data_IF_931046630984
#
_entry.id   IF_931046630984
#
_cell.length_a   1.000
_cell.length_b   1.000
_cell.length_c   1.000
_cell.angle_alpha   90.00
_cell.angle_beta   90.00
_cell.angle_gamma   90.00
#
_symmetry.space_group_name_H-M   'P 1'
#
loop_
_entity.id
_entity.type
_entity.pdbx_description
1 polymer ?
#
# COMPACT_ATOMS: atom_id res chain seq x y z
N UNK A 1 -46.68 47.52 -15.69
CA UNK A 1 -45.45 47.60 -16.36
C UNK A 1 -44.64 47.74 -15.99
N UNK A 2 -43.82 48.77 -15.08
CA UNK A 2 -42.74 49.07 -14.27
C UNK A 2 -42.07 48.23 -13.27
N UNK A 3 -43.12 47.56 -12.57
CA UNK A 3 -43.18 46.35 -11.62
C UNK A 3 -42.82 45.09 -11.79
N UNK A 4 -42.75 44.15 -13.29
CA UNK A 4 -42.79 43.33 -13.64
C UNK A 4 -40.72 43.42 -13.56
N UNK A 5 -40.72 44.62 -14.98
CA UNK A 5 -39.29 44.45 -15.09
C UNK A 5 -38.09 44.64 -13.84
N UNK A 6 -39.02 45.20 -12.62
CA UNK A 6 -37.76 45.29 -11.61
C UNK A 6 -37.40 43.90 -11.16
N UNK A 7 -38.39 42.93 -11.27
CA UNK A 7 -38.75 41.23 -10.67
C UNK A 7 -37.68 40.15 -11.87
N UNK A 8 -37.60 40.74 -12.97
CA UNK A 8 -37.01 40.39 -14.27
C UNK A 8 -35.65 40.30 -13.99
N UNK A 9 -35.17 41.72 -13.96
CA UNK A 9 -33.73 42.06 -13.29
C UNK A 9 -33.07 41.78 -12.05
N UNK A 10 -33.48 41.53 -11.23
CA UNK A 10 -33.48 40.74 -10.09
C UNK A 10 -33.15 39.29 -9.38
N UNK A 11 -34.36 38.70 -10.80
CA UNK A 11 -33.84 37.20 -11.33
C UNK A 11 -32.92 37.04 -12.54
N UNK A 12 -32.40 38.06 -13.22
CA UNK A 12 -31.46 37.89 -14.10
C UNK A 12 -30.35 37.60 -13.33
N UNK A 13 -30.20 38.89 -12.21
CA UNK A 13 -28.86 39.20 -11.48
C UNK A 13 -28.48 37.96 -10.65
N UNK A 14 -29.75 37.39 -9.82
CA UNK A 14 -29.82 36.18 -8.85
C UNK A 14 -29.12 35.18 -10.05
N UNK A 15 -29.38 34.93 -11.08
CA UNK A 15 -28.84 33.87 -12.15
C UNK A 15 -27.38 33.83 -12.57
N UNK A 16 -27.33 35.10 -12.43
CA UNK A 16 -26.05 35.45 -12.93
C UNK A 16 -24.94 35.68 -12.40
N UNK A 17 -25.12 35.27 -11.30
CA UNK A 17 -24.23 35.44 -10.00
C UNK A 17 -24.12 33.74 -9.61
N UNK A 18 -25.62 33.36 -9.42
CA UNK A 18 -25.24 32.04 -9.69
C UNK A 18 -24.19 30.94 -10.30
N UNK A 19 -24.54 31.25 -11.56
CA UNK A 19 -23.38 31.13 -12.74
C UNK A 19 -22.23 31.22 -12.66
N UNK A 20 -21.85 32.88 -11.97
CA UNK A 20 -20.65 32.59 -11.91
C UNK A 20 -19.66 32.18 -10.79
N UNK A 21 -20.73 31.64 -9.97
CA UNK A 21 -20.30 30.83 -8.64
C UNK A 21 -20.22 29.13 -8.83
N UNK A 22 -20.92 28.91 -10.33
CA UNK A 22 -20.83 27.43 -10.32
C UNK A 22 -19.33 27.31 -11.64
N UNK A 23 -18.53 28.25 -12.08
CA UNK A 23 -17.51 28.50 -12.49
C UNK A 23 -16.28 28.18 -11.81
N UNK A 24 -16.17 28.75 -10.38
CA UNK A 24 -15.19 28.11 -9.71
C UNK A 24 -15.47 27.18 -9.15
N UNK A 25 -16.60 26.06 -9.45
CA UNK A 25 -16.23 24.62 -8.23
C UNK A 25 -16.11 23.51 -9.49
N UNK A 26 -15.42 23.98 -10.53
CA UNK A 26 -14.67 23.03 -11.78
C UNK A 26 -13.01 22.88 -11.77
N UNK A 27 -12.55 23.60 -11.36
CA UNK A 27 -11.28 23.75 -10.30
C UNK A 27 -10.60 22.39 -10.18
N UNK A 28 -10.15 21.20 -10.90
CA UNK A 28 -9.25 19.88 -10.29
C UNK A 28 -8.47 20.71 -9.70
N UNK A 29 -8.24 19.47 -8.57
CA UNK A 29 -7.03 19.79 -7.82
C UNK A 29 -5.31 20.13 -8.49
N UNK A 30 -5.63 19.26 -9.58
CA UNK A 30 -4.27 19.74 -10.75
C UNK A 30 -3.84 20.32 -10.83
N UNK A 31 -4.26 22.16 -10.39
CA UNK A 31 -3.79 23.32 -10.93
C UNK A 31 -3.16 24.17 -10.14
N UNK A 32 -3.40 23.80 -8.52
CA UNK A 32 -2.45 24.38 -7.32
C UNK A 32 -1.24 24.49 -7.08
N UNK A 33 -0.62 23.43 -7.79
CA UNK A 33 0.77 23.49 -7.15
C UNK A 33 1.58 24.63 -8.33
N UNK A 34 0.78 24.80 -9.36
CA UNK A 34 1.54 26.04 -10.43
C UNK A 34 1.17 27.47 -9.85
N UNK A 35 0.24 27.84 -9.03
CA UNK A 35 -0.10 29.27 -8.60
C UNK A 35 0.87 29.69 -7.73
N UNK A 36 1.99 30.77 -8.62
CA UNK A 36 2.96 31.17 -8.36
C UNK A 36 2.98 32.33 -7.16
N UNK A 37 4.14 32.19 -6.19
CA UNK A 37 4.24 32.81 -4.79
C UNK A 37 4.87 32.12 -3.64
N UNK A 38 4.05 31.16 -4.15
CA UNK A 38 4.70 30.13 -2.72
C UNK A 38 5.00 28.60 -2.69
N UNK A 39 5.55 28.33 -3.83
CA UNK A 39 5.76 26.98 -5.31
C UNK A 39 7.22 26.73 -3.80
N UNK A 40 8.20 27.52 -4.01
CA UNK A 40 9.80 27.10 -3.57
C UNK A 40 9.45 26.58 -1.73
N UNK A 41 8.51 26.83 -1.38
CA UNK A 41 8.20 26.47 0.00
C UNK A 41 8.00 25.02 0.26
N UNK A 42 6.63 25.05 -0.52
CA UNK A 42 6.03 23.43 -0.77
C UNK A 42 6.90 22.40 -1.45
N UNK A 43 7.53 22.52 -2.52
CA UNK A 43 8.84 21.86 -2.95
C UNK A 43 9.89 21.75 -1.73
N UNK A 44 10.24 22.70 -1.33
CA UNK A 44 11.40 22.12 -0.34
C UNK A 44 10.71 21.53 0.29
N UNK A 45 9.86 21.85 0.80
CA UNK A 45 9.02 20.63 2.33
C UNK A 45 9.11 19.24 1.87
N UNK A 46 8.68 18.98 0.37
CA UNK A 46 8.49 17.71 -0.08
C UNK A 46 9.88 17.25 -0.16
N UNK A 47 10.84 17.73 -0.93
CA UNK A 47 12.18 17.62 -1.14
C UNK A 47 12.94 16.86 0.20
N UNK A 48 12.64 17.08 1.51
CA UNK A 48 13.33 17.65 2.27
C UNK A 48 12.44 16.05 3.40
N UNK A 49 11.57 16.20 3.16
CA UNK A 49 10.73 15.23 3.72
C UNK A 49 9.65 13.66 3.32
N UNK A 50 9.26 13.70 2.16
CA UNK A 50 8.77 12.95 1.24
C UNK A 50 9.62 12.05 -0.12
N UNK A 51 10.33 12.99 -0.44
CA UNK A 51 11.64 12.45 -1.65
C UNK A 51 12.46 11.47 -1.03
N UNK A 52 13.08 11.86 -0.04
CA UNK A 52 13.87 10.72 0.84
C UNK A 52 13.30 9.53 1.31
N UNK A 53 12.18 9.32 1.61
CA UNK A 53 10.90 7.60 1.18
C UNK A 53 11.25 7.16 0.32
N UNK A 54 10.87 7.63 -1.12
CA UNK A 54 10.92 7.60 -1.93
C UNK A 54 12.40 7.02 -2.48
N UNK A 55 13.29 7.62 -2.39
CA UNK A 55 14.72 7.14 -2.60
C UNK A 55 14.95 6.15 -1.60
N UNK A 56 14.91 5.92 -0.83
CA UNK A 56 14.64 4.68 0.02
C UNK A 56 14.11 3.72 0.03
N UNK A 57 13.12 3.53 -0.87
CA UNK A 57 11.69 2.72 -1.19
C UNK A 57 12.34 2.32 -2.59
N UNK A 58 12.71 3.09 -3.45
CA UNK A 58 13.69 2.67 -4.91
C UNK A 58 14.81 2.25 -4.57
N UNK A 59 15.98 2.10 -3.39
CA UNK A 59 17.03 1.34 -3.20
C UNK A 59 17.78 2.09 -3.51
N UNK A 60 18.05 3.38 -3.38
CA UNK A 60 18.76 4.55 -3.31
C UNK A 60 19.87 4.34 -2.09
N UNK A 61 19.24 4.18 -0.94
CA UNK A 61 19.58 4.09 0.38
C UNK A 61 19.46 2.55 0.63
N UNK A 62 20.56 1.68 1.41
CA UNK A 62 20.16 0.72 1.87
C UNK A 62 19.23 -0.39 0.36
N UNK A 63 19.85 -0.53 -0.16
CA UNK A 63 19.38 -1.72 -1.42
C UNK A 63 19.38 -3.05 -1.07
N UNK A 64 20.35 -3.42 0.11
CA UNK A 64 20.18 -4.69 0.60
C UNK A 64 19.02 -5.32 1.20
N UNK A 65 18.22 -4.11 2.18
CA UNK A 65 17.16 -4.65 2.60
C UNK A 65 16.10 -4.84 1.70
N UNK A 66 15.74 -4.41 0.61
CA UNK A 66 14.80 -4.52 -0.40
C UNK A 66 15.37 -6.22 -0.96
N UNK A 67 16.65 -6.71 -1.16
CA UNK A 67 16.86 -7.56 -1.74
C UNK A 67 16.55 -8.99 -0.88
N UNK A 68 16.89 -8.58 0.59
CA UNK A 68 16.50 -9.45 1.25
C UNK A 68 14.65 -9.95 1.50
N UNK A 69 14.32 -8.64 1.36
CA UNK A 69 12.73 -9.10 1.32
C UNK A 69 12.77 -9.69 0.59
N UNK A 70 12.71 -9.69 -0.84
CA UNK A 70 12.61 -10.32 -2.22
C UNK A 70 12.96 -12.06 -2.14
N UNK A 71 14.40 -12.47 -1.03
CA UNK A 71 14.56 -13.58 -1.22
C UNK A 71 13.35 -14.31 -0.07
N UNK A 72 12.84 -13.37 0.88
CA UNK A 72 12.33 -14.15 1.60
C UNK A 72 10.89 -14.54 0.72
N UNK A 73 10.38 -14.00 0.17
CA UNK A 73 9.28 -14.30 -1.32
C UNK A 73 9.61 -16.07 -1.33
N UNK A 74 10.74 -16.17 -1.82
CA UNK A 74 11.19 -17.46 -2.45
C UNK A 74 11.65 -18.46 -1.13
N UNK A 75 12.03 -17.95 -0.04
CA UNK A 75 12.18 -18.97 1.05
C UNK A 75 11.07 -19.73 1.92
N UNK A 76 11.14 -20.60 2.12
CA UNK A 76 10.24 -21.58 3.25
C UNK A 76 10.54 -22.24 4.44
N UNK A 77 11.71 -21.48 5.08
CA UNK A 77 11.91 -21.71 6.27
C UNK A 77 13.11 -20.63 6.78
N UNK A 78 12.97 -19.85 7.52
CA UNK A 78 14.26 -19.33 7.96
C UNK A 78 14.61 -19.31 9.65
N UNK A 79 16.14 -19.50 10.05
CA UNK A 79 16.02 -19.67 11.50
C UNK A 79 16.16 -18.31 12.28
N UNK A 80 15.70 -17.71 12.83
CA UNK A 80 15.71 -16.73 14.24
C UNK A 80 16.79 -15.77 14.07
N UNK A 81 18.06 -16.29 13.53
CA UNK A 81 19.21 -16.01 13.53
C UNK A 81 19.71 -15.63 12.11
N UNK A 82 18.61 -15.58 11.39
CA UNK A 82 19.27 -15.30 9.61
C UNK A 82 19.61 -13.52 9.74
N UNK A 83 20.48 -13.57 8.96
CA UNK A 83 20.92 -12.27 9.05
C UNK A 83 19.70 -11.31 7.80
N UNK A 84 19.37 -12.05 6.96
CA UNK A 84 18.61 -11.64 5.64
C UNK A 84 17.00 -11.60 6.65
N UNK A 85 17.03 -12.43 7.39
CA UNK A 85 15.36 -11.87 8.39
C UNK A 85 15.60 -10.78 8.99
N UNK A 86 16.96 -10.46 9.23
CA UNK A 86 17.18 -9.27 10.58
C UNK A 86 17.10 -7.90 9.67
N UNK A 87 17.89 -7.95 8.70
CA UNK A 87 18.03 -7.08 8.07
C UNK A 87 16.66 -6.82 7.01
N UNK A 88 16.11 -7.34 6.52
CA UNK A 88 14.21 -7.15 6.33
C UNK A 88 13.42 -6.64 6.69
N UNK A 89 13.44 -7.02 8.31
CA UNK A 89 13.36 -6.15 9.73
C UNK A 89 13.66 -4.79 10.08
N UNK A 90 14.65 -4.98 9.58
CA UNK A 90 14.95 -3.36 10.30
C UNK A 90 15.03 -2.71 8.87
N UNK A 91 15.34 -3.00 7.72
CA UNK A 91 14.67 -1.96 6.71
C UNK A 91 13.09 -1.61 6.55
N UNK A 92 12.33 -2.63 6.68
CA UNK A 92 10.61 -2.28 7.49
C UNK A 92 10.60 -1.34 8.47
N UNK A 93 11.04 -1.54 9.51
CA UNK A 93 11.00 -0.34 10.27
C UNK A 93 11.84 1.25 10.22
N UNK A 94 12.20 0.88 9.21
CA UNK A 94 13.44 1.85 9.72
C UNK A 94 12.76 3.13 8.57
N UNK A 95 12.03 2.44 7.68
CA UNK A 95 11.13 3.04 6.97
C UNK A 95 9.90 3.47 7.50
N UNK A 96 9.16 2.49 8.17
CA UNK A 96 8.07 3.52 9.23
C UNK A 96 8.67 4.46 10.16
N UNK A 97 9.74 4.44 10.50
CA UNK A 97 10.41 5.52 11.46
C UNK A 97 10.74 6.56 10.59
N UNK A 98 11.15 6.65 9.41
CA UNK A 98 11.50 7.90 8.56
C UNK A 98 9.79 8.54 8.47
N UNK A 99 8.74 7.46 7.87
CA UNK A 99 7.57 7.86 7.73
C UNK A 99 6.66 8.20 8.91
N UNK A 100 6.82 8.15 9.94
CA UNK A 100 6.77 9.25 11.21
C UNK A 100 7.49 10.43 11.24
N UNK A 101 8.63 10.19 11.27
CA UNK A 101 9.23 11.82 11.23
C UNK A 101 9.16 12.45 10.02
N UNK A 102 8.90 12.18 9.15
CA UNK A 102 8.00 13.58 7.88
C UNK A 102 6.92 13.45 8.71
N UNK A 103 6.22 13.02 9.11
CA UNK A 103 4.46 13.31 9.54
C UNK A 103 4.96 14.28 10.57
N UNK A 104 5.87 14.42 11.34
CA UNK A 104 6.25 15.43 12.30
C UNK A 104 6.79 16.84 11.60
N UNK A 105 7.55 16.68 11.04
CA UNK A 105 8.23 17.54 10.47
C UNK A 105 7.14 18.59 9.27
N UNK A 106 6.43 17.72 8.77
CA UNK A 106 5.19 18.08 7.77
C UNK A 106 4.30 18.82 8.82
N UNK A 107 4.18 18.82 10.17
CA UNK A 107 3.27 19.37 10.67
C UNK A 107 4.38 20.90 11.59
N UNK A 108 5.48 20.31 11.95
CA UNK A 108 6.12 21.71 12.21
C UNK A 108 6.33 23.12 10.97
N UNK A 109 6.55 22.46 10.38
CA UNK A 109 6.40 23.29 9.11
C UNK A 109 5.12 23.99 8.15
N UNK A 110 3.98 23.48 8.86
CA UNK A 110 2.73 23.53 8.29
C UNK A 110 2.36 25.15 8.25
N UNK A 111 3.14 26.02 8.21
CA UNK A 111 2.91 27.46 8.21
C UNK A 111 3.32 27.72 7.42
N UNK A 112 3.75 27.16 6.37
CA UNK A 112 4.63 27.36 5.32
C UNK A 112 3.83 26.08 3.87
N UNK A 113 2.95 25.44 4.49
CA UNK A 113 2.19 24.94 3.84
C UNK A 113 0.52 25.26 3.63
N UNK A 114 0.20 25.20 2.20
CA UNK A 114 -1.37 25.18 2.47
C UNK A 114 -2.47 24.33 2.90
N UNK A 115 -3.26 24.17 3.56
CA UNK A 115 -4.13 23.37 4.07
C UNK A 115 -4.39 21.81 3.18
N UNK A 116 -4.19 22.24 1.91
CA UNK A 116 -4.59 20.87 1.21
C UNK A 116 -3.52 20.51 0.64
N UNK A 117 -2.15 21.20 1.09
CA UNK A 117 -0.99 20.82 0.26
C UNK A 117 -0.54 19.60 1.82
N UNK A 118 -0.65 20.28 3.11
CA UNK A 118 -0.31 19.93 3.99
C UNK A 118 -0.78 18.24 4.32
N UNK A 119 -2.38 18.38 4.08
CA UNK A 119 -3.18 17.14 3.57
C UNK A 119 -2.80 15.96 2.90
N UNK A 120 -2.42 16.64 1.49
CA UNK A 120 -2.27 15.49 0.81
C UNK A 120 -0.71 14.93 1.05
N UNK A 121 0.16 15.90 1.69
CA UNK A 121 1.22 15.51 1.67
C UNK A 121 1.46 14.77 2.99
N UNK A 122 0.55 14.63 4.09
CA UNK A 122 0.37 13.81 5.28
C UNK A 122 -0.16 12.80 4.56
N UNK A 123 -1.13 12.30 3.44
CA UNK A 123 -1.64 11.75 3.42
C UNK A 123 -0.88 10.26 2.28
N UNK A 124 -0.20 11.26 1.20
CA UNK A 124 1.11 10.14 1.10
C UNK A 124 2.14 9.63 2.07
N UNK A 125 2.60 10.22 2.83
CA UNK A 125 3.51 9.45 3.79
C UNK A 125 2.49 8.38 4.54
N UNK A 126 1.58 8.56 5.19
CA UNK A 126 0.77 7.64 5.39
C UNK A 126 0.59 6.56 4.79
N UNK A 127 0.44 6.43 3.07
CA UNK A 127 0.49 5.41 2.27
C UNK A 127 1.05 4.77 2.52
N UNK A 128 2.58 5.64 2.13
CA UNK A 128 3.85 5.12 2.08
C UNK A 128 4.21 4.07 4.03
N UNK A 129 3.59 4.42 4.60
CA UNK A 129 3.85 4.17 6.01
C UNK A 129 2.94 2.68 5.84
N UNK A 130 1.51 2.75 5.30
CA UNK A 130 0.62 1.62 5.29
C UNK A 130 1.02 0.83 4.60
N UNK A 131 2.16 0.67 3.64
CA UNK A 131 2.68 -0.10 2.51
C UNK A 131 3.58 -0.81 3.23
N UNK A 132 4.38 -0.16 4.09
CA UNK A 132 5.42 -0.99 5.12
C UNK A 132 5.29 -1.67 5.76
N UNK A 133 4.03 -1.57 6.85
CA UNK A 133 3.28 -2.45 7.36
C UNK A 133 2.75 -3.61 7.33
N UNK A 134 1.68 -3.20 5.12
CA UNK A 134 1.79 -4.74 4.66
C UNK A 134 2.73 -5.45 4.49
N UNK A 135 3.69 -5.17 4.44
CA UNK A 135 5.09 -6.47 3.69
C UNK A 135 5.39 -6.66 5.16
N UNK A 136 5.77 -5.86 6.19
CA UNK A 136 5.95 -5.96 7.90
C UNK A 136 4.72 -7.37 8.28
N UNK A 137 3.83 -7.14 8.38
CA UNK A 137 2.49 -7.95 8.29
C UNK A 137 2.11 -9.31 8.06
N UNK A 138 2.63 -9.01 6.65
CA UNK A 138 2.51 -10.49 5.54
C UNK A 138 3.93 -11.37 6.30
N UNK A 139 5.30 -10.47 6.26
CA UNK A 139 6.11 -11.69 6.24
C UNK A 139 6.31 -12.15 8.20
N UNK A 140 5.75 -11.14 9.17
CA UNK A 140 6.06 -11.39 10.70
C UNK A 140 4.74 -11.93 11.16
N UNK A 141 3.42 -11.27 10.66
CA UNK A 141 2.21 -11.97 11.39
C UNK A 141 2.44 -10.77 12.36
N UNK A 142 2.42 -10.93 13.85
CA UNK A 142 2.46 -10.05 14.75
C UNK A 142 3.79 -8.88 14.55
N UNK A 143 3.17 -7.61 14.53
CA UNK A 143 4.33 -6.90 14.99
C UNK A 143 4.05 -5.88 15.58
N UNK A 144 4.75 -5.11 16.21
CA UNK A 144 4.20 -3.42 17.01
C UNK A 144 4.38 -2.44 15.65
N UNK A 145 3.59 -1.66 16.27
CA UNK A 145 2.41 -0.37 15.57
C UNK A 145 2.92 1.23 15.68
N UNK A 146 4.36 1.91 15.30
CA UNK A 146 4.44 2.94 15.85
C UNK A 146 4.16 4.04 15.43
N UNK A 147 3.60 5.15 15.58
CA UNK A 147 2.65 5.83 14.86
C UNK A 147 3.21 7.45 15.35
N UNK A 148 4.25 7.38 16.14
CA UNK A 148 5.34 8.60 16.40
C UNK A 148 6.37 8.35 16.10
N UNK A 149 7.36 9.53 16.05
CA UNK A 149 8.91 9.06 15.89
C UNK A 149 9.75 9.14 16.95
N UNK A 150 8.95 9.39 18.12
CA UNK A 150 9.58 8.86 19.98
C UNK A 150 9.72 7.62 20.18
N UNK A 151 9.05 6.61 19.05
CA UNK A 151 8.25 5.23 19.52
C UNK A 151 9.37 4.57 18.13
N UNK A 152 9.86 5.20 17.29
CA UNK A 152 10.67 4.67 16.49
C UNK A 152 12.32 4.33 16.63
N UNK A 153 12.25 3.81 18.00
CA UNK A 153 13.26 2.65 18.59
C UNK A 153 13.28 1.29 18.76
N UNK A 154 12.74 0.90 17.65
CA UNK A 154 12.54 -0.72 17.50
C UNK A 154 13.85 -1.27 16.78
N UNK A 155 14.81 -0.82 16.49
CA UNK A 155 15.86 -1.03 15.56
C UNK A 155 17.41 -0.24 16.79
N UNK A 156 18.33 -1.54 16.98
CA UNK A 156 19.30 -0.73 17.83
C UNK A 156 19.78 0.75 17.75
N UNK A 157 19.74 1.26 18.60
CA UNK A 157 20.32 2.53 18.47
C UNK A 157 21.66 2.54 18.33
N UNK A 158 21.83 3.72 17.53
CA UNK A 158 23.27 3.96 17.48
C UNK A 158 24.01 3.64 18.63
N UNK A 159 25.16 2.94 18.08
CA UNK A 159 25.87 2.59 20.03
C UNK A 159 26.11 3.87 20.70
N UNK A 160 25.74 3.95 22.19
CA UNK A 160 25.19 4.28 22.89
C UNK A 160 24.20 4.93 23.78
N UNK A 161 22.96 4.66 22.95
CA UNK A 161 21.54 4.74 23.69
C UNK A 161 21.13 4.13 24.21
N UNK A 162 20.52 3.95 25.65
CA UNK A 162 20.37 3.36 26.31
C UNK A 162 18.45 3.54 26.11
N UNK A 163 18.08 2.95 25.64
CA UNK A 163 15.99 2.63 25.39
C UNK A 163 15.70 2.13 26.94
N UNK A 164 14.27 3.25 27.19
CA UNK A 164 14.17 2.91 28.65
C UNK A 164 12.92 2.04 27.92
N UNK A 165 12.34 0.98 28.76
CA UNK A 165 11.15 -0.01 28.64
C UNK A 165 9.96 0.69 28.17
N UNK A 166 9.88 1.65 28.71
CA UNK A 166 8.58 2.43 28.36
C UNK A 166 8.12 3.14 27.18
N UNK A 167 9.74 3.27 26.34
CA UNK A 167 10.03 3.85 25.22
C UNK A 167 9.29 2.15 23.57
N UNK A 168 9.55 1.08 24.32
CA UNK A 168 9.06 -0.15 23.93
C UNK A 168 7.87 -0.51 23.66
N UNK A 169 7.39 -0.81 22.29
CA UNK A 169 6.00 -1.47 22.07
C UNK A 169 6.20 -2.43 21.61
N UNK A 170 4.73 -3.00 22.46
CA UNK A 170 4.47 -4.73 22.07
C UNK A 170 4.09 -4.76 20.69
N UNK A 171 3.65 -6.14 20.96
CA UNK A 171 3.29 -6.56 19.19
C UNK A 171 1.55 -6.21 19.43
N UNK A 172 0.79 -6.11 18.00
CA UNK A 172 -0.51 -6.14 17.97
C UNK A 172 -0.60 -7.59 17.04
N UNK A 173 -1.82 -7.70 17.30
CA UNK A 173 -2.35 -8.79 16.94
C UNK A 173 -2.61 -8.59 15.03
N UNK A 174 -2.30 -9.96 14.13
CA UNK A 174 -2.42 -9.65 12.86
C UNK A 174 -3.28 -9.25 12.28
N UNK A 175 -4.81 -9.46 12.74
CA UNK A 175 -6.21 -8.87 12.35
C UNK A 175 -6.07 -7.40 12.95
N UNK A 176 -5.60 -7.01 14.03
CA UNK A 176 -5.23 -5.68 14.45
C UNK A 176 -4.65 -4.87 13.65
N UNK A 177 -3.58 -5.48 13.05
CA UNK A 177 -2.73 -4.81 12.18
C UNK A 177 -3.43 -4.31 10.40
N UNK A 178 -4.19 -5.42 9.99
CA UNK A 178 -4.44 -5.68 9.03
C UNK A 178 -5.68 -4.40 8.75
N UNK A 179 -6.89 -4.23 10.44
CA UNK A 179 -7.65 -3.06 10.30
C UNK A 179 -7.33 -1.89 10.32
N UNK A 180 -5.99 -1.92 10.82
CA UNK A 180 -4.94 -0.20 10.45
C UNK A 180 -4.81 -0.13 9.98
N UNK A 181 -3.69 -0.96 8.81
CA UNK A 181 -3.49 -0.47 7.16
C UNK A 181 -4.36 0.03 6.71
N UNK A 182 -5.79 -1.21 6.86
CA UNK A 182 -6.77 -1.20 5.80
C UNK A 182 -8.09 0.06 5.76
N UNK A 183 -7.82 0.84 7.49
CA UNK A 183 -8.40 2.01 7.87
C UNK A 183 -7.36 3.40 7.21
N UNK A 184 -6.49 3.29 7.42
CA UNK A 184 -4.85 4.19 6.97
C UNK A 184 -5.16 4.70 5.73
N UNK A 185 -4.94 3.40 4.58
CA UNK A 185 -5.48 3.23 2.92
C UNK A 185 -6.82 4.25 2.92
N UNK A 186 -7.71 3.64 3.50
CA UNK A 186 -9.56 4.12 2.96
C UNK A 186 -9.18 5.60 3.52
N UNK A 187 -8.67 6.19 4.50
CA UNK A 187 -7.74 7.26 5.02
C UNK A 187 -7.96 8.24 4.35
N UNK A 188 -6.88 8.03 3.98
CA UNK A 188 -5.70 8.62 3.21
C UNK A 188 -6.34 8.87 1.30
N UNK A 189 -6.76 7.90 1.23
CA UNK A 189 -7.42 7.72 -0.62
C UNK A 189 -7.79 9.16 -1.39
N UNK A 190 -9.31 9.67 -0.18
CA UNK A 190 -9.48 10.95 -1.40
C UNK A 190 -8.68 11.89 -1.71
N UNK A 191 -7.65 12.27 -0.69
CA UNK A 191 -6.37 13.32 -0.76
C UNK A 191 -5.42 12.93 -1.75
N UNK A 192 -5.16 11.83 -2.23
CA UNK A 192 -4.58 11.73 -3.28
C UNK A 192 -4.54 11.90 -4.44
N UNK A 193 -3.94 12.19 -5.11
CA UNK A 193 -4.01 12.75 -6.65
C UNK A 193 -5.04 11.02 -7.74
N UNK A 194 -5.80 11.39 -8.36
CA UNK A 194 -6.49 10.82 -9.54
C UNK A 194 -5.82 9.94 -10.10
N UNK A 195 -4.49 10.79 -10.76
CA UNK A 195 -4.00 10.32 -12.21
C UNK A 195 -2.96 9.26 -11.73
N UNK A 196 -2.47 8.71 -12.85
CA UNK A 196 -1.33 7.00 -12.60
C UNK A 196 0.21 8.20 -11.97
N UNK A 197 0.25 6.96 -11.08
CA UNK A 197 1.69 7.14 -10.65
C UNK A 197 2.62 6.97 -12.00
N UNK A 198 2.71 7.02 -13.02
CA UNK A 198 3.17 6.51 -13.98
C UNK A 198 3.08 7.46 -15.20
N UNK A 199 1.83 8.44 -15.32
CA UNK A 199 1.56 9.57 -15.85
C UNK A 199 2.69 10.98 -15.92
N UNK A 200 3.37 11.32 -17.00
CA UNK A 200 4.93 12.05 -16.77
C UNK A 200 3.84 13.43 -16.39
N UNK A 201 4.51 14.26 -15.24
CA UNK A 201 3.87 15.67 -14.28
C UNK A 201 4.61 15.36 -12.83
N UNK A 202 4.20 15.96 -12.48
CA UNK A 202 4.83 16.36 -10.61
C UNK A 202 3.90 14.91 -9.73
N UNK A 203 3.70 14.19 -10.32
CA UNK A 203 3.36 12.72 -9.22
C UNK A 203 3.74 11.77 -9.95
N UNK A 204 4.93 11.50 -11.08
CA UNK A 204 5.32 10.65 -11.49
C UNK A 204 6.16 10.10 -10.67
N UNK A 205 5.94 8.67 -10.23
CA UNK A 205 6.43 7.78 -9.63
C UNK A 205 6.18 7.61 -7.86
N UNK A 206 4.87 8.89 -7.50
CA UNK A 206 4.69 8.54 -6.83
C UNK A 206 3.37 8.26 -6.25
N UNK A 207 2.76 7.79 -4.66
CA UNK A 207 1.68 7.17 -4.63
C UNK A 207 0.67 8.25 -4.84
N UNK A 208 -0.17 7.88 -5.57
CA UNK A 208 -1.57 8.23 -5.89
C UNK A 208 -3.07 7.06 -5.85
N UNK A 209 -4.19 7.37 -6.40
CA UNK A 209 -5.66 6.95 -5.50
C UNK A 209 -5.61 5.59 -6.50
N UNK A 210 -4.92 4.94 -7.64
CA UNK A 210 -5.10 3.81 -8.04
C UNK A 210 -3.68 2.90 -7.62
N UNK A 211 -2.52 4.00 -6.91
CA UNK A 211 -1.38 2.73 -5.94
C UNK A 211 -2.38 2.56 -4.89
N UNK A 212 -3.58 3.07 -4.03
CA UNK A 212 -3.71 3.04 -3.12
C UNK A 212 -4.72 1.61 -3.21
N UNK A 213 -6.05 1.83 -4.73
CA UNK A 213 -6.32 0.93 -4.61
C UNK A 213 -6.45 -0.34 -4.93
N UNK A 214 -4.97 -0.57 -5.28
CA UNK A 214 -4.26 -1.88 -5.77
C UNK A 214 -4.55 -2.41 -4.36
N UNK A 215 -3.29 -1.46 -3.67
CA UNK A 215 -3.30 -2.38 -1.80
C UNK A 215 -4.34 -2.66 -1.24
N UNK A 216 -5.55 -1.85 -1.35
CA UNK A 216 -6.87 -2.39 -0.76
C UNK A 216 -7.76 -3.34 -1.52
N UNK A 217 -7.20 -4.05 -2.72
CA UNK A 217 -7.84 -4.72 -3.58
C UNK A 217 -7.07 -6.24 -3.07
N UNK A 218 -5.74 -5.67 -2.95
CA UNK A 218 -5.03 -7.17 -2.15
C UNK A 218 -5.49 -7.15 -0.68
N UNK A 219 -5.32 -6.48 -0.19
CA UNK A 219 -6.04 -6.53 1.50
C UNK A 219 -7.04 -7.43 1.33
N UNK A 220 -8.56 -6.98 0.30
CA UNK A 220 -9.62 -7.88 0.65
C UNK A 220 -9.16 -9.29 -0.14
N UNK A 221 -8.40 -9.39 -1.08
CA UNK A 221 -8.37 -10.60 -1.68
C UNK A 221 -7.61 -11.80 -0.27
N UNK A 222 -7.08 -11.22 0.47
CA UNK A 222 -5.98 -11.75 1.50
C UNK A 222 -6.60 -11.96 3.03
N UNK A 223 -7.75 -11.07 2.81
CA UNK A 223 -8.08 -10.76 4.47
C UNK A 223 -8.67 -12.38 5.44
N UNK A 224 -9.37 -13.80 4.81
CA UNK A 224 -8.95 -14.56 5.49
C UNK A 224 -7.87 -15.27 5.58
N UNK A 225 -6.43 -15.14 5.26
CA UNK A 225 -5.29 -15.09 5.83
C UNK A 225 -4.80 -14.15 6.79
N UNK A 226 -5.32 -12.32 6.94
CA UNK A 226 -4.64 -11.54 7.54
C UNK A 226 -5.93 -11.57 8.69
N UNK A 227 -6.98 -11.69 8.78
CA UNK A 227 -7.90 -11.97 9.79
C UNK A 227 -7.99 -12.88 10.98
N UNK A 228 -7.21 -13.85 10.86
CA UNK A 228 -6.83 -15.39 11.56
C UNK A 228 -5.51 -15.36 12.21
N UNK A 229 -5.69 -15.15 13.63
CA UNK A 229 -4.93 -14.77 14.63
C UNK A 229 -3.97 -16.08 15.27
N UNK A 230 -5.32 -17.73 14.82
CA UNK A 230 -4.38 -18.60 15.42
C UNK A 230 -4.04 -19.70 14.22
N UNK A 231 -3.26 -18.97 13.14
CA UNK A 231 -2.37 -19.43 11.84
C UNK A 231 -1.52 -21.01 12.40
N UNK A 232 -1.06 -20.57 13.75
CA UNK A 232 -0.26 -22.18 14.14
C UNK A 232 -1.46 -23.71 14.41
N UNK A 233 -2.62 -22.93 14.67
CA UNK A 233 -3.49 -24.35 14.90
C UNK A 233 -4.39 -24.48 13.58
N UNK A 234 -3.36 -24.51 12.23
CA UNK A 234 -3.78 -24.52 11.14
C UNK A 234 -4.37 -23.56 10.52
N UNK A 235 -4.06 -23.01 9.19
CA UNK A 235 -4.77 -22.34 8.59
C UNK A 235 -5.71 -22.16 7.83
N UNK A 236 -6.73 -23.71 8.16
CA UNK A 236 -8.10 -24.17 7.11
C UNK A 236 -8.92 -23.77 8.29
N UNK A 237 -8.98 -23.33 9.44
CA UNK A 237 -9.67 -22.81 10.51
C UNK A 237 -10.14 -21.42 10.15
N UNK A 238 -9.17 -20.62 9.09
CA UNK A 238 -9.40 -19.05 9.04
C UNK A 238 -10.91 -18.78 8.56
N UNK A 239 -11.33 -17.86 8.98
CA UNK A 239 -12.46 -17.59 8.12
C UNK A 239 -12.38 -17.20 7.01
N UNK A 240 -14.12 -17.75 6.37
CA UNK A 240 -14.46 -17.40 4.84
C UNK A 240 -14.28 -16.00 4.50
N UNK A 241 -13.77 -15.62 3.12
CA UNK A 241 -14.02 -14.19 3.09
C UNK A 241 -15.38 -13.52 2.61
N UNK A 242 -16.50 -14.15 2.69
CA UNK A 242 -18.01 -14.09 2.76
C UNK A 242 -18.36 -14.09 4.15
N UNK A 243 -17.51 -13.99 4.72
CA UNK A 243 -17.94 -13.92 6.50
C UNK A 243 -17.55 -12.99 7.02
N UNK A 244 -16.47 -12.33 6.21
CA UNK A 244 -15.97 -10.71 6.76
C UNK A 244 -16.25 -9.69 5.90
N UNK A 245 -16.73 -8.56 6.75
CA UNK A 245 -17.19 -7.41 6.21
C UNK A 245 -16.72 -6.06 6.36
N UNK A 246 -16.52 -5.50 5.52
CA UNK A 246 -16.03 -4.16 5.20
C UNK A 246 -16.50 -3.18 5.17
N UNK A 247 -16.49 -2.14 5.49
CA UNK A 247 -17.19 -0.82 5.40
C UNK A 247 -16.48 -0.27 3.88
N UNK A 248 -16.81 0.10 3.06
CA UNK A 248 -16.22 0.68 1.93
C UNK A 248 -16.66 2.18 1.63
N UNK A 249 -15.99 3.16 1.03
CA UNK A 249 -16.30 4.52 1.03
C UNK A 249 -16.71 4.38 -0.90
N UNK A 250 -18.10 4.97 -0.96
CA UNK A 250 -18.91 4.72 -2.55
C UNK A 250 -18.47 6.33 -3.00
N UNK A 251 -18.30 7.28 -2.52
CA UNK A 251 -18.17 8.97 -2.87
C UNK A 251 -16.95 8.90 -2.98
N UNK A 252 -16.73 10.49 -3.67
CA UNK A 252 -15.49 10.73 -4.46
C UNK A 252 -15.30 11.49 -3.43
N UNK A 253 -13.46 11.46 -3.30
CA UNK A 253 -13.48 12.39 -1.77
C UNK A 253 -13.76 13.91 -2.28
N UNK A 254 -13.70 14.73 -3.48
CA UNK A 254 -14.06 16.27 -3.90
C UNK A 254 -15.47 16.18 -3.03
N UNK A 255 -15.95 15.80 -2.60
CA UNK A 255 -17.57 15.93 -1.72
C UNK A 255 -17.16 16.01 -0.66
N UNK A 256 -16.66 16.11 0.33
CA UNK A 256 -15.77 15.78 1.72
C UNK A 256 -15.25 17.39 1.99
N UNK A 257 -14.90 17.69 1.30
CA UNK A 257 -14.35 19.28 0.82
C UNK A 257 -15.91 20.28 1.15
N UNK A 258 -16.76 20.18 0.43
CA UNK A 258 -17.64 21.36 0.50
C UNK A 258 -18.95 20.99 0.75
N UNK A 259 -18.79 21.09 2.31
CA UNK A 259 -20.02 21.62 3.19
C UNK A 259 -21.19 20.81 3.17
N UNK A 260 -21.28 20.51 1.92
CA UNK A 260 -22.66 19.91 1.74
C UNK A 260 -23.06 19.03 2.09
N UNK A 261 -24.35 19.01 2.57
CA UNK A 261 -25.21 17.69 4.01
C UNK A 261 -24.84 16.18 3.11
N UNK A 262 -23.99 15.54 4.42
CA UNK A 262 -23.89 14.30 3.46
C UNK A 262 -24.93 13.48 3.66
N UNK A 263 -24.81 12.98 2.10
CA UNK A 263 -25.89 11.82 2.13
C UNK A 263 -25.81 10.78 2.92
N UNK A 264 -26.86 9.95 2.68
CA UNK A 264 -26.21 8.69 3.82
C UNK A 264 -25.72 7.41 2.87
N UNK A 265 -26.11 7.57 1.56
CA UNK A 265 -25.48 6.56 0.73
C UNK A 265 -23.86 6.64 0.62
N UNK A 266 -23.34 7.25 1.14
CA UNK A 266 -22.03 6.83 0.94
C UNK A 266 -21.11 5.74 1.58
N UNK A 267 -21.44 4.78 2.07
CA UNK A 267 -20.63 3.68 2.73
C UNK A 267 -21.54 2.70 2.39
N UNK A 268 -20.99 1.37 1.99
CA UNK A 268 -21.81 -0.37 1.34
C UNK A 268 -20.67 -1.27 2.18
N UNK A 269 -21.21 -1.90 3.02
CA UNK A 269 -20.57 -3.55 3.61
C UNK A 269 -21.19 -4.18 2.34
N UNK A 270 -19.73 -4.34 2.31
CA UNK A 270 -19.18 -5.86 1.29
C UNK A 270 -18.25 -6.63 2.36
N UNK A 271 -18.47 -7.95 1.72
CA UNK A 271 -17.63 -9.37 2.57
C UNK A 271 -15.99 -9.14 1.27
N UNK A 272 -15.26 -9.95 1.78
CA UNK A 272 -13.90 -9.62 1.57
C UNK A 272 -13.86 -9.57 0.23
N UNK A 273 -14.43 -11.00 -0.69
CA UNK A 273 -14.39 -10.38 -1.84
C UNK A 273 -14.97 -9.44 -2.67
N UNK A 274 -16.28 -9.33 -2.50
CA UNK A 274 -17.07 -8.00 -2.91
C UNK A 274 -16.39 -6.99 -3.09
N UNK A 275 -15.08 -6.51 -1.93
CA UNK A 275 -14.35 -5.44 -1.58
C UNK A 275 -13.52 -5.90 -2.52
N UNK A 276 -13.06 -6.50 -2.89
CA UNK A 276 -11.60 -6.80 -3.53
C UNK A 276 -12.24 -6.31 -4.84
N UNK A 277 -13.28 -7.00 -5.83
CA UNK A 277 -13.74 -6.42 -6.80
C UNK A 277 -14.16 -5.21 -6.64
N UNK A 278 -14.77 -4.22 -5.71
CA UNK A 278 -14.93 -3.34 -5.62
C UNK A 278 -13.93 -2.15 -5.88
N UNK A 279 -12.79 -2.62 -5.51
CA UNK A 279 -11.38 -2.04 -5.77
C UNK A 279 -10.77 -1.94 -6.92
N UNK A 280 -11.12 -3.36 -7.85
CA UNK A 280 -10.45 -3.63 -9.24
C UNK A 280 -11.11 -2.88 -9.77
N UNK A 281 -12.77 -2.40 -9.52
CA UNK A 281 -13.73 -1.96 -10.74
C UNK A 281 -13.17 -0.43 -10.51
N UNK A 282 -12.71 0.49 -9.64
CA UNK A 282 -12.28 1.23 -9.64
C UNK A 282 -10.89 2.17 -10.28
N UNK A 283 -10.21 0.75 -10.06
CA UNK A 283 -9.08 1.14 -11.20
C UNK A 283 -9.54 1.24 -12.82
N UNK A 284 -10.27 0.03 -12.80
CA UNK A 284 -10.57 0.09 -13.94
C UNK A 284 -11.15 1.84 -14.41
N UNK A 285 -12.09 2.70 -13.99
CA UNK A 285 -12.78 3.29 -13.81
C UNK A 285 -11.68 4.48 -13.05
N UNK A 286 -10.50 4.38 -13.24
CA UNK A 286 -9.49 5.29 -13.13
C UNK A 286 -8.42 5.04 -14.20
N UNK A 287 -9.08 4.17 -14.99
CA UNK A 287 -8.30 4.45 -16.44
C UNK A 287 -7.09 3.39 -16.30
N UNK A 288 -6.83 2.41 -15.15
CA UNK A 288 -5.94 1.47 -15.50
C UNK A 288 -6.07 0.46 -16.56
N UNK A 289 -5.55 -0.11 -17.39
CA UNK A 289 -5.75 -0.78 -18.17
C UNK A 289 -4.61 -2.03 -18.61
N UNK A 290 -4.47 -2.67 -19.23
CA UNK A 290 -3.62 -3.70 -20.31
C UNK A 290 -2.54 -3.18 -21.04
N UNK A 291 -3.06 -2.30 -21.36
CA UNK A 291 -2.14 -1.67 -22.35
C UNK A 291 -0.49 -0.60 -22.00
N UNK A 292 -1.62 -0.22 -20.49
CA UNK A 292 -0.46 0.57 -19.67
C UNK A 292 -0.24 -0.17 -18.63
N UNK A 293 -0.02 -1.58 -18.30
CA UNK A 293 0.00 -2.75 -16.83
C UNK A 293 0.47 -2.77 -15.86
N UNK A 294 1.78 -1.34 -15.87
CA UNK A 294 2.40 -0.87 -15.09
C UNK A 294 1.44 0.29 -14.00
N UNK A 295 1.02 0.31 -12.62
CA UNK A 295 0.04 0.85 -11.85
C UNK A 295 1.17 1.55 -11.29
N UNK A 296 2.18 1.13 -10.61
CA UNK A 296 3.03 1.57 -9.69
C UNK A 296 4.66 0.90 -9.97
N UNK A 297 5.52 1.65 -10.02
CA UNK A 297 6.96 1.23 -9.78
C UNK A 297 7.99 1.99 -8.25
N UNK A 298 8.17 1.12 -7.46
CA UNK A 298 8.89 1.11 -6.20
C UNK A 298 10.48 2.03 -6.74
N UNK A 299 11.15 1.37 -8.17
CA UNK A 299 12.14 1.83 -8.45
C UNK A 299 12.30 2.80 -9.44
N UNK A 300 11.30 3.32 -9.94
CA UNK A 300 10.93 5.18 -10.83
C UNK A 300 11.40 5.83 -9.70
N UNK A 301 12.41 6.41 -10.22
CA UNK A 301 12.85 7.81 -9.39
C UNK A 301 11.61 8.60 -9.34
N UNK A 302 11.20 9.41 -8.46
CA UNK A 302 10.58 10.41 -8.94
C UNK A 302 11.30 11.78 -9.09
N UNK A 303 11.00 12.11 -10.59
CA UNK A 303 11.78 13.05 -11.55
C UNK A 303 11.14 14.45 -10.83
N UNK A 304 12.41 14.98 -10.30
CA UNK A 304 11.84 16.90 -9.79
C UNK A 304 11.58 17.23 -11.30
N UNK A 305 11.15 18.46 -11.61
CA UNK A 305 10.90 18.93 -12.81
C UNK A 305 11.89 19.35 -12.83
N UNK A 306 12.34 19.75 -13.59
CA UNK A 306 13.76 20.04 -14.42
C UNK A 306 14.51 21.01 -13.63
N UNK A 307 13.97 21.96 -13.36
CA UNK A 307 14.10 23.79 -12.87
C UNK A 307 14.48 23.38 -11.33
N UNK A 308 14.49 22.23 -10.63
CA UNK A 308 14.98 21.74 -9.49
C UNK A 308 15.85 21.35 -9.50
N UNK A 309 16.93 20.63 -10.68
CA UNK A 309 17.74 20.16 -10.68
C UNK A 309 19.27 20.56 -11.02
N UNK A 310 19.10 22.08 -9.60
CA UNK A 310 20.48 22.73 -9.54
C UNK A 310 21.50 22.28 -8.63
N UNK A 311 20.98 20.67 -8.20
CA UNK A 311 22.20 20.18 -7.39
C UNK A 311 22.77 19.09 -7.78
N UNK A 312 24.56 19.47 -7.69
CA UNK A 312 25.09 18.56 -8.68
C UNK A 312 25.36 17.43 -9.08
N UNK A 313 25.07 17.07 -9.76
CA UNK A 313 25.76 15.98 -10.90
C UNK A 313 27.09 14.98 -9.74
N UNK A 314 27.45 15.61 -9.13
CA UNK A 314 29.07 14.75 -8.61
C UNK A 314 28.25 14.25 -7.42
N UNK A 315 26.89 14.05 -7.22
CA UNK A 315 26.97 13.29 -5.65
C UNK A 315 26.05 12.08 -6.28
N UNK A 316 25.61 11.60 -7.00
CA UNK A 316 25.27 10.35 -7.74
C UNK A 316 26.14 9.02 -7.65
N UNK A 317 26.42 9.00 -6.57
CA UNK A 317 27.72 8.13 -6.06
C UNK A 317 26.60 6.90 -5.99
N UNK A 318 27.17 5.65 -7.37
CA UNK A 318 27.04 4.75 -8.05
C UNK A 318 26.04 3.56 -6.90
N UNK A 319 25.12 3.95 -5.97
CA UNK A 319 24.37 2.69 -5.25
C UNK A 319 23.42 1.23 -6.65
N UNK A 320 23.95 0.50 -6.83
CA UNK A 320 23.30 -0.32 -7.48
C UNK A 320 21.80 -0.38 -7.27
N UNK A 321 21.49 -0.44 -8.79
CA UNK A 321 20.02 0.13 -8.12
C UNK A 321 19.30 -1.88 -7.65
N UNK A 322 18.55 -1.93 -6.90
CA UNK A 322 18.06 -3.71 -7.11
C UNK A 322 17.50 -3.75 -8.29
N UNK A 323 17.70 -5.19 -8.78
CA UNK A 323 17.34 -5.78 -10.13
C UNK A 323 15.95 -6.01 -10.33
N UNK A 324 15.40 -5.35 -9.36
CA UNK A 324 13.56 -5.26 -9.13
C UNK A 324 13.30 -4.35 -7.98
N UNK A 325 12.12 -3.38 -8.61
CA UNK A 325 11.44 -2.94 -7.13
C UNK A 325 10.94 -3.69 -6.35
N UNK A 326 11.02 -3.18 -4.79
CA UNK A 326 10.31 -3.81 -3.79
C UNK A 326 8.91 -4.28 -3.99
N UNK A 327 7.95 -2.59 -4.66
CA UNK A 327 6.40 -2.84 -4.91
C UNK A 327 6.94 -2.38 -6.23
N UNK A 328 5.73 -3.45 -6.81
CA UNK A 328 5.32 -3.56 -8.57
C UNK A 328 4.07 -3.74 -8.43
N UNK A 329 3.14 -2.81 -9.06
CA UNK A 329 1.32 -2.99 -9.15
C UNK A 329 1.10 -3.26 -10.65
N UNK A 330 0.48 -3.80 -11.18
CA UNK A 330 0.58 -4.39 -12.82
C UNK A 330 -1.40 -4.53 -12.99
N UNK A 331 -1.69 -4.19 -13.61
CA UNK A 331 -3.23 -4.08 -13.88
C UNK A 331 -3.47 -5.40 -14.19
N UNK A 332 -2.63 -6.24 -14.61
CA UNK A 332 -2.40 -7.56 -15.00
C UNK A 332 -2.85 -8.79 -13.86
N UNK A 333 -2.83 -8.45 -12.41
CA UNK A 333 -2.73 -8.62 -11.46
C UNK A 333 -3.82 -8.09 -10.83
N UNK A 334 -4.63 -7.27 -10.91
CA UNK A 334 -5.41 -6.44 -10.63
C UNK A 334 -7.09 -7.39 -11.63
N UNK A 335 -6.77 -7.99 -12.57
CA UNK A 335 -7.77 -8.51 -13.54
C UNK A 335 -7.47 -10.27 -12.65
N UNK A 336 -6.31 -10.60 -12.80
CA UNK A 336 -6.54 -11.77 -12.12
C UNK A 336 -6.94 -11.79 -10.59
N UNK A 337 -6.94 -10.90 -9.82
CA UNK A 337 -7.55 -10.90 -8.26
C UNK A 337 -9.40 -10.36 -8.46
N UNK A 338 -9.24 -9.84 -9.28
CA UNK A 338 -10.99 -9.75 -9.76
C UNK A 338 -11.83 -11.00 -10.06
N UNK A 339 -10.63 -11.28 -10.89
CA UNK A 339 -11.18 -13.00 -11.77
C UNK A 339 -11.07 -13.75 -10.56
N UNK A 340 -10.34 -14.23 -8.94
CA UNK A 340 -10.20 -15.12 -8.02
C UNK A 340 -11.41 -14.69 -7.32
N UNK A 341 -11.78 -13.49 -6.91
CA UNK A 341 -12.25 -13.06 -6.29
C UNK A 341 -14.18 -13.31 -6.42
N UNK A 342 -14.61 -13.16 -7.88
CA UNK A 342 -14.73 -13.77 -7.87
C UNK A 342 -15.82 -14.86 -8.22
N UNK A 343 -14.61 -15.55 -8.78
CA UNK A 343 -15.03 -17.15 -8.66
C UNK A 343 -14.99 -17.85 -7.15
N UNK A 344 -14.83 -16.57 -5.89
CA UNK A 344 -14.22 -17.30 -4.35
C UNK A 344 -15.93 -17.05 -3.93
N UNK A 345 -16.32 -16.23 -4.71
CA UNK A 345 -17.99 -15.89 -4.38
C UNK A 345 -19.11 -16.22 -4.97
N UNK A 346 -19.07 -17.25 -5.84
CA UNK A 346 -19.59 -18.17 -6.92
C UNK A 346 -20.16 -17.62 -7.57
N UNK A 347 -19.03 -16.24 -8.52
CA UNK A 347 -19.54 -15.97 -9.49
C UNK A 347 -18.69 -16.09 -10.89
N UNK A 348 -18.49 -15.54 -11.91
CA UNK A 348 -18.11 -15.94 -13.34
C UNK A 348 -16.92 -14.88 -13.40
N UNK A 349 -15.72 -15.40 -13.32
CA UNK A 349 -14.32 -14.22 -13.46
C UNK A 349 -13.85 -14.44 -14.79
N UNK A 350 -14.43 -15.74 -15.67
CA UNK A 350 -13.70 -15.48 -17.13
C UNK A 350 -13.49 -14.77 -18.10
N UNK A 351 -13.96 -13.19 -17.94
CA UNK A 351 -13.62 -12.11 -18.46
C UNK A 351 -12.59 -12.17 -18.32
N UNK A 352 -12.31 -11.11 -16.93
CA UNK A 352 -11.00 -10.93 -16.84
C UNK A 352 -9.86 -11.88 -17.02
N UNK A 353 -9.90 -12.95 -16.75
CA UNK A 353 -9.31 -14.24 -16.53
C UNK A 353 -8.83 -14.47 -17.97
N UNK A 354 -9.56 -14.41 -18.76
CA UNK A 354 -9.29 -14.70 -20.48
C UNK A 354 -8.71 -13.19 -20.94
N UNK A 355 -8.92 -12.03 -20.42
CA UNK A 355 -8.72 -10.59 -20.86
C UNK A 355 -7.01 -10.83 -21.12
N UNK A 356 -6.41 -11.27 -19.36
CA UNK A 356 -4.70 -11.97 -19.15
C UNK A 356 -4.69 -12.86 -20.14
N UNK A 357 -4.89 -13.45 -20.71
CA UNK A 357 -4.63 -14.95 -21.25
C UNK A 357 -4.18 -14.17 -22.90
N UNK A 358 -5.60 -13.35 -23.07
CA UNK A 358 -5.48 -12.83 -24.35
C UNK A 358 -3.99 -12.00 -24.82
N UNK A 359 -3.82 -11.11 -23.40
CA UNK A 359 -3.04 -9.92 -23.61
C UNK A 359 -1.88 -11.07 -23.51
N UNK A 360 -1.38 -12.30 -22.98
CA UNK A 360 -0.10 -12.76 -22.72
C UNK A 360 -0.04 -14.02 -23.93
N UNK A 361 -0.93 -13.47 -25.07
CA UNK A 361 -1.00 -14.40 -26.53
C UNK A 361 -1.46 -15.78 -25.98
N UNK A 362 -1.94 -15.93 -24.85
CA UNK A 362 -2.57 -17.45 -24.66
C UNK A 362 -3.63 -17.67 -25.11
N UNK A 363 -4.14 -19.00 -25.38
CA UNK A 363 -5.68 -18.90 -25.87
C UNK A 363 -6.91 -19.52 -24.59
N UNK A 364 -8.12 -18.77 -24.85
CA UNK A 364 -8.59 -18.41 -23.73
C UNK A 364 -9.04 -20.05 -23.27
N UNK A 365 -8.82 -20.29 -21.91
CA UNK A 365 -9.03 -21.51 -21.08
C UNK A 365 -10.31 -21.08 -19.85
N UNK A 366 -11.14 -22.49 -19.62
CA UNK A 366 -12.12 -22.21 -17.96
C UNK A 366 -11.63 -21.53 -17.09
N UNK A 367 -12.20 -20.71 -16.46
CA UNK A 367 -11.69 -19.79 -15.41
C UNK A 367 -12.37 -20.82 -14.32
N UNK A 368 -11.33 -20.79 -13.23
CA UNK A 368 -11.35 -21.86 -12.11
C UNK A 368 -10.05 -21.14 -10.96
N UNK A 369 -10.57 -21.54 -10.04
CA UNK A 369 -9.16 -21.35 -8.75
C UNK A 369 -7.91 -21.67 -9.50
N UNK A 370 -8.12 -23.14 -9.47
CA UNK A 370 -6.76 -23.63 -9.79
C UNK A 370 -6.01 -23.43 -11.25
N UNK A 371 -6.85 -22.83 -12.18
CA UNK A 371 -6.29 -22.61 -13.74
C UNK A 371 -5.58 -20.90 -13.37
N UNK A 372 -6.39 -19.91 -12.34
CA UNK A 372 -5.81 -18.76 -11.91
C UNK A 372 -4.69 -18.88 -11.35
N UNK A 373 -4.63 -19.79 -10.34
CA UNK A 373 -3.19 -19.87 -9.84
C UNK A 373 -1.79 -20.28 -10.72
N UNK A 374 -2.07 -21.28 -11.82
CA UNK A 374 -1.25 -21.65 -11.93
C UNK A 374 -0.80 -20.62 -13.69
N UNK A 375 -1.75 -19.87 -13.62
CA UNK A 375 -1.25 -18.52 -14.53
C UNK A 375 -0.47 -17.54 -13.56
N UNK A 376 -0.95 -17.23 -12.65
CA UNK A 376 -0.43 -16.27 -11.54
C UNK A 376 0.98 -16.32 -11.52
N UNK A 377 1.37 -17.60 -11.33
CA UNK A 377 2.69 -18.37 -11.31
C UNK A 377 3.45 -18.02 -12.58
N UNK A 378 2.80 -18.23 -13.74
CA UNK A 378 3.78 -17.57 -14.84
C UNK A 378 3.91 -16.30 -15.15
N UNK A 379 2.67 -15.46 -15.17
CA UNK A 379 2.65 -14.63 -15.48
C UNK A 379 3.38 -13.27 -14.71
N UNK A 380 3.05 -13.29 -13.24
CA UNK A 380 3.58 -12.76 -12.27
C UNK A 380 5.04 -12.91 -11.89
N UNK A 381 5.48 -14.04 -12.55
CA UNK A 381 6.65 -14.22 -12.23
C UNK A 381 8.04 -13.60 -11.57
N UNK A 382 8.58 -13.49 -10.35
CA UNK A 382 9.66 -12.81 -9.70
C UNK A 382 9.11 -11.61 -9.44
N UNK A 383 7.83 -11.18 -9.19
CA UNK A 383 6.84 -10.41 -8.41
C UNK A 383 6.40 -11.21 -7.47
N UNK A 384 6.89 -10.02 -6.11
CA UNK A 384 6.81 -10.76 -4.46
C UNK A 384 5.59 -11.11 -4.06
N UNK A 385 4.58 -11.83 -4.81
CA UNK A 385 3.67 -12.22 -4.71
C UNK A 385 2.90 -13.76 -4.33
N UNK A 386 4.59 -14.67 -4.76
CA UNK A 386 4.08 -16.28 -4.93
C UNK A 386 3.94 -16.68 -3.88
N UNK A 387 4.34 -16.28 -2.65
CA UNK A 387 4.12 -16.94 -1.50
C UNK A 387 2.70 -16.76 -0.83
N UNK A 388 2.38 -15.10 -1.37
CA UNK A 388 0.91 -14.93 -0.51
C UNK A 388 0.02 -15.54 -1.15
N UNK A 389 0.21 -16.11 -2.32
CA UNK A 389 -1.06 -16.90 -3.84
C UNK A 389 -0.66 -18.30 -2.96
N UNK A 390 0.41 -18.36 -2.72
CA UNK A 390 0.64 -20.27 -2.18
C UNK A 390 -0.27 -20.96 -0.93
N UNK A 391 -0.21 -19.33 -0.03
CA UNK A 391 -0.53 -19.72 1.60
C UNK A 391 -2.15 -19.23 1.04
N UNK A 392 -2.70 -18.28 0.48
CA UNK A 392 -4.23 -17.69 0.58
C UNK A 392 -4.64 -19.27 -0.39
N UNK A 393 -4.13 -20.33 -1.33
CA UNK A 393 -4.56 -21.25 -2.05
C UNK A 393 -4.51 -22.50 -1.00
N UNK A 394 -4.05 -22.54 0.19
CA UNK A 394 -3.63 -23.62 0.72
C UNK A 394 -2.62 -24.46 0.31
N UNK A 395 -1.54 -24.17 -0.78
CA UNK A 395 -0.83 -24.63 -1.28
C UNK A 395 0.48 -24.43 -0.68
N UNK A 396 0.94 -23.49 -0.60
CA UNK A 396 2.59 -23.51 0.48
C UNK A 396 2.40 -24.52 1.36
N UNK A 397 2.59 -25.15 2.28
CA UNK A 397 2.70 -26.45 3.25
C UNK A 397 2.69 -27.60 1.97
N UNK A 398 2.35 -27.56 0.66
CA UNK A 398 2.28 -29.10 0.28
C UNK A 398 2.91 -28.84 -1.56
N UNK A 399 3.64 -27.62 -1.36
CA UNK A 399 4.33 -27.49 -2.43
C UNK A 399 5.15 -28.41 -3.37
N UNK A 400 4.93 -29.07 -4.37
CA UNK A 400 5.90 -30.11 -4.75
C UNK A 400 7.37 -29.69 -5.66
N UNK A 401 7.35 -28.19 -5.37
CA UNK A 401 9.20 -28.02 -5.57
C UNK A 401 9.81 -27.81 -4.41
N UNK A 402 9.37 -28.78 -3.35
CA UNK A 402 9.81 -28.44 -1.69
C UNK A 402 10.70 -29.61 -1.88
N UNK A 403 11.76 -29.99 -1.48
CA UNK A 403 12.68 -31.18 -1.41
C UNK A 403 11.46 -31.93 -0.15
N UNK A 404 11.64 -33.24 0.33
CA UNK A 404 10.97 -34.10 1.02
C UNK A 404 11.32 -33.55 2.34
N UNK A 405 12.84 -33.10 2.59
CA UNK A 405 13.61 -33.15 3.40
C UNK A 405 13.10 -31.66 4.28
N UNK A 406 12.67 -30.76 4.09
CA UNK A 406 11.91 -29.41 4.08
C UNK A 406 10.35 -29.27 4.02
N UNK A 407 9.39 -30.51 3.35
CA UNK A 407 8.11 -30.64 3.81
C UNK A 407 7.93 -31.37 5.14
N UNK A 408 8.71 -32.39 5.97
CA UNK A 408 8.53 -32.58 6.62
C UNK A 408 9.16 -31.05 8.16
N UNK A 409 9.57 -30.63 7.76
CA UNK A 409 10.08 -29.07 8.85
C UNK A 409 8.87 -28.27 8.94
N UNK A 410 8.21 -28.17 7.55
CA UNK A 410 7.24 -27.16 7.51
C UNK A 410 5.54 -27.29 8.25
N UNK A 411 5.37 -26.46 8.77
CA UNK A 411 4.16 -26.25 9.73
C UNK A 411 2.99 -25.57 9.25
N UNK A 412 1.97 -24.67 10.63
CA UNK A 412 0.78 -24.09 9.78
C UNK A 412 1.80 -23.11 10.30
N UNK A 413 2.62 -22.80 11.31
CA UNK A 413 3.40 -21.76 11.79
C UNK A 413 4.21 -21.26 10.92
N UNK A 414 4.46 -22.08 9.71
CA UNK A 414 5.38 -21.40 8.55
C UNK A 414 4.89 -20.47 7.95
N UNK A 415 3.71 -19.94 7.66
CA UNK A 415 3.25 -18.93 6.82
C UNK A 415 3.53 -17.63 7.15
N UNK A 416 4.58 -17.24 8.90
CA UNK A 416 4.72 -16.10 9.27
C UNK A 416 6.03 -16.47 9.08
N UNK A 417 6.96 -15.48 9.06
CA UNK A 417 8.40 -15.85 9.36
C UNK A 417 8.71 -15.45 11.14
N UNK A 418 10.10 -15.65 11.59
CA UNK A 418 10.00 -15.53 12.97
C UNK A 418 10.43 -14.15 13.05
N UNK A 419 10.47 -14.03 13.87
CA UNK A 419 11.11 -12.65 14.65
C UNK A 419 12.33 -13.20 15.05
N UNK A 420 13.34 -11.82 14.51
CA UNK A 420 14.36 -11.90 14.29
C UNK A 420 14.91 -11.56 16.00
N UNK A 421 16.29 -12.81 16.38
CA UNK A 421 16.84 -13.40 17.82
C UNK A 421 17.24 -11.65 18.29
N UNK A 422 18.31 -10.93 17.28
CA UNK A 422 18.48 -9.68 17.73
C UNK A 422 17.25 -8.94 17.87
N UNK A 423 16.20 -8.90 17.67
CA UNK A 423 15.15 -7.96 17.72
C UNK A 423 14.19 -8.43 19.10
N UNK A 424 14.12 -9.27 19.48
CA UNK A 424 13.83 -10.20 20.55
C UNK A 424 14.98 -9.59 21.64
N UNK A 425 16.22 -9.68 21.52
CA UNK A 425 17.37 -9.55 22.45
C UNK A 425 16.91 -7.99 22.80
N UNK A 426 16.89 -6.87 21.82
CA UNK A 426 16.16 -5.20 22.23
C UNK A 426 14.88 -5.01 22.26
N UNK A 427 14.32 -6.05 22.29
CA UNK A 427 12.83 -5.15 22.94
C UNK A 427 12.38 -6.56 23.41
N UNK A 428 12.45 -7.03 25.03
CA UNK A 428 11.95 -7.80 25.70
C UNK A 428 10.34 -7.92 25.83
N UNK A 429 10.07 -6.75 25.10
CA UNK A 429 8.08 -6.75 24.78
C UNK A 429 7.54 -7.75 23.23
N UNK A 430 8.85 -7.68 22.64
CA UNK A 430 8.03 -8.57 21.97
C UNK A 430 8.47 -10.22 21.89
N UNK A 431 7.83 -11.24 21.79
CA UNK A 431 7.44 -12.24 21.79
C UNK A 431 7.53 -13.20 20.64
N UNK A 432 8.57 -14.39 20.43
CA UNK A 432 8.57 -15.30 19.47
C UNK A 432 7.15 -15.96 18.58
N UNK A 433 6.87 -15.66 17.49
CA UNK A 433 5.53 -16.80 16.84
C UNK A 433 6.09 -17.96 16.83
N UNK A 434 4.83 -18.54 17.12
CA UNK A 434 4.82 -19.92 17.71
C UNK A 434 5.34 -21.29 16.29
N UNK A 435 6.25 -21.97 17.16
CA UNK A 435 6.62 -22.78 16.18
C UNK A 435 8.17 -22.40 15.76
N UNK A 436 8.62 -21.58 16.30
CA UNK A 436 9.78 -20.95 16.40
C UNK A 436 10.61 -20.13 17.69
N UNK A 437 9.78 -20.99 18.93
CA UNK A 437 10.43 -20.81 19.97
C UNK A 437 11.47 -21.76 20.04
N UNK A 438 12.43 -21.07 21.07
CA UNK A 438 13.71 -22.45 21.20
C UNK A 438 12.93 -23.16 21.87
N UNK A 439 13.54 -24.81 21.54
CA UNK A 439 13.40 -25.43 21.88
C UNK A 439 14.33 -25.87 23.21
N UNK A 440 13.91 -25.78 24.33
CA UNK A 440 14.74 -25.73 25.53
C UNK A 440 15.48 -27.08 25.71
#
# INVERSE_FOLDING_TARGET
MRRYISHLFTWVISFLTLLAFSSCLNEHPKDQLDGGGSNGSASEIFDTTIAPLYDFMGGAIEGEGIRDIQRLDSLLYLSPDDEQLYSSWQYLYRAIGMCNKSLDMIDLQSVRLTDNQKVQFKAEVRAIRAMMYYEAMDLYGRIPVLLSSAESLIYEPASGSSVTDEKLSAQSERSEIFHFIFSELQQVLPYLPQTSSLEEGSHYGRITQPVVNFLLAKLALNAEIYMYNDWAQGYRKRPKGRDLEFMVRTADGASLITGGKASENRSKILNAWETCIFYCNRLADEGCSLEEDEIFNSSVRYQMPEDALLMDEADSVQHPRPAKPLFRFRYTDVLLMKAEAMERNDGDGRAEYNMVRAHAGLPARKSSLANILEDRQVVLAGETCHRQDLIRFGKFLKSSHLRRSVQSALSSSSIVFPIPQRSLAFNGKLVQNKGYEAME
#
